data_IF_691769194652
#
_entry.id   IF_691769194652
#
_cell.length_a   1.000
_cell.length_b   1.000
_cell.length_c   1.000
_cell.angle_alpha   90.00
_cell.angle_beta   90.00
_cell.angle_gamma   90.00
#
_symmetry.space_group_name_H-M   'P 1'
#
loop_
_entity.id
_entity.type
_entity.pdbx_description
1 polymer ?
#
# COMPACT_ATOMS: atom_id res chain seq x y z
N UNK A 1 47.34 -7.18 7.24
CA UNK A 1 46.58 -8.70 8.14
C UNK A 1 45.40 -8.33 7.96
N UNK A 2 44.49 -8.67 6.80
CA UNK A 2 43.01 -9.11 7.05
C UNK A 2 42.18 -9.71 7.70
N UNK A 3 40.90 -8.99 8.52
CA UNK A 3 40.17 -9.64 8.78
C UNK A 3 39.02 -8.67 9.52
N UNK A 4 38.04 -8.76 8.09
CA UNK A 4 36.52 -9.32 8.16
C UNK A 4 36.13 -9.08 9.24
N UNK A 5 34.63 -8.20 9.48
CA UNK A 5 33.29 -7.78 10.20
C UNK A 5 32.49 -8.75 9.70
N UNK A 6 31.95 -10.22 9.54
CA UNK A 6 30.94 -10.25 9.14
C UNK A 6 29.58 -10.02 9.15
N UNK A 7 28.85 -9.48 7.97
CA UNK A 7 27.98 -9.31 7.83
C UNK A 7 26.66 -9.65 8.31
N UNK A 8 25.82 -9.64 9.58
CA UNK A 8 24.53 -9.92 10.01
C UNK A 8 23.67 -10.67 8.85
N UNK A 9 23.59 -12.05 9.63
CA UNK A 9 22.24 -12.48 8.11
C UNK A 9 20.90 -12.06 8.71
N UNK A 10 19.92 -12.05 7.51
CA UNK A 10 19.09 -12.48 7.49
C UNK A 10 18.06 -11.50 8.15
N UNK A 11 17.40 -10.50 7.75
CA UNK A 11 15.94 -10.04 7.14
C UNK A 11 14.90 -10.63 5.91
N UNK A 12 14.46 -11.36 6.26
CA UNK A 12 13.46 -11.78 4.53
C UNK A 12 12.86 -10.38 4.06
N UNK A 13 13.26 -10.12 2.88
CA UNK A 13 12.78 -8.95 1.59
C UNK A 13 10.80 -9.29 1.89
N UNK A 14 10.65 -7.85 2.66
CA UNK A 14 9.83 -7.29 3.11
C UNK A 14 9.63 -6.66 1.75
N UNK A 15 8.89 -6.97 0.36
CA UNK A 15 9.13 -6.19 -0.62
C UNK A 15 8.72 -4.70 -0.94
N UNK A 16 8.72 -4.13 0.30
CA UNK A 16 7.80 -2.78 0.07
C UNK A 16 8.70 -1.99 0.64
N UNK A 17 8.93 -0.88 -0.02
CA UNK A 17 10.47 0.15 0.84
C UNK A 17 9.23 1.33 1.32
N UNK A 18 9.07 1.49 2.59
CA UNK A 18 8.30 3.16 3.21
C UNK A 18 9.03 3.92 1.94
N UNK A 19 7.57 4.25 1.85
CA UNK A 19 6.94 5.33 1.24
C UNK A 19 7.61 5.25 0.04
N UNK A 20 6.50 5.06 -1.12
CA UNK A 20 7.12 4.83 -2.61
C UNK A 20 6.80 3.81 -2.45
N UNK A 21 6.14 3.05 -2.11
CA UNK A 21 6.10 1.48 -2.56
C UNK A 21 5.53 0.45 -3.88
N UNK A 22 5.66 1.75 -4.84
CA UNK A 22 4.75 1.09 -6.05
C UNK A 22 3.39 0.36 -5.65
N UNK A 23 2.60 0.85 -4.49
CA UNK A 23 1.36 -0.08 -4.03
C UNK A 23 0.32 1.37 -4.65
N UNK A 24 -0.64 0.63 -5.25
CA UNK A 24 -1.71 1.83 -5.66
C UNK A 24 -3.04 1.08 -4.74
N UNK A 25 -4.03 1.80 -4.61
CA UNK A 25 -5.08 1.42 -3.67
C UNK A 25 -6.15 1.47 -4.95
N UNK A 26 -6.67 0.07 -4.42
CA UNK A 26 -7.80 -0.25 -5.58
C UNK A 26 -9.10 -0.72 -4.62
N UNK A 27 -10.02 -1.04 -5.66
CA UNK A 27 -11.50 -1.47 -4.84
C UNK A 27 -10.93 -2.99 -5.17
N UNK A 28 -11.49 -3.53 -3.99
CA UNK A 28 -11.48 -4.74 -3.90
C UNK A 28 -12.19 -5.62 -4.56
N UNK A 29 -13.34 -4.84 -4.97
CA UNK A 29 -14.71 -5.68 -6.10
C UNK A 29 -14.23 -5.64 -7.06
N UNK A 30 -13.51 -4.54 -7.88
CA UNK A 30 -13.38 -4.32 -9.15
C UNK A 30 -12.01 -4.21 -9.82
N UNK A 31 -11.04 -4.14 -8.53
CA UNK A 31 -10.00 -3.64 -8.88
C UNK A 31 -9.33 -2.08 -9.59
N UNK A 32 -10.32 -0.82 -9.55
CA UNK A 32 -9.99 0.25 -9.90
C UNK A 32 -9.46 1.22 -9.03
N UNK A 33 -8.82 1.68 -9.49
CA UNK A 33 -7.83 2.76 -8.19
C UNK A 33 -9.15 3.43 -7.81
N UNK A 34 -8.89 4.14 -6.88
CA UNK A 34 -9.30 4.69 -5.59
C UNK A 34 -9.18 5.76 -5.84
N UNK A 35 -9.90 6.66 -5.44
CA UNK A 35 -9.99 8.14 -5.24
C UNK A 35 -9.70 8.61 -3.76
N UNK A 36 -8.76 8.89 -2.94
CA UNK A 36 -8.90 9.50 -1.85
C UNK A 36 -9.43 10.90 -1.52
N UNK A 37 -10.72 10.71 -0.60
CA UNK A 37 -11.54 11.82 -0.29
C UNK A 37 -10.89 12.04 1.36
N UNK A 38 -10.65 13.54 1.79
CA UNK A 38 -10.91 13.52 3.28
C UNK A 38 -12.47 13.96 3.72
N UNK A 39 -12.56 12.88 4.81
CA UNK A 39 -13.29 13.32 5.81
C UNK A 39 -13.79 14.01 6.60
N UNK A 40 -14.82 14.54 7.34
CA UNK A 40 -15.18 15.32 8.36
C UNK A 40 -14.77 15.30 9.52
N UNK A 41 -14.40 13.87 9.72
CA UNK A 41 -13.58 13.28 11.10
C UNK A 41 -12.10 13.64 10.91
N UNK A 42 -11.68 14.42 10.30
CA UNK A 42 -10.55 14.63 9.60
C UNK A 42 -9.08 13.36 9.96
N UNK A 43 -10.35 12.25 9.11
CA UNK A 43 -9.61 10.84 8.39
C UNK A 43 -9.58 10.61 6.76
N UNK A 44 -8.95 10.13 5.84
CA UNK A 44 -8.93 10.28 5.14
C UNK A 44 -9.27 8.73 4.69
N UNK A 45 -10.44 8.47 3.11
CA UNK A 45 -11.45 7.36 2.98
C UNK A 45 -10.97 7.25 1.54
N UNK A 46 -10.95 6.17 1.08
CA UNK A 46 -10.71 5.49 -0.30
C UNK A 46 -12.02 5.61 -0.92
N UNK A 47 -12.74 5.97 -2.09
CA UNK A 47 -13.50 5.97 -2.80
C UNK A 47 -13.51 5.59 -3.83
N UNK A 48 -14.49 4.10 -4.17
CA UNK A 48 -14.93 3.47 -6.06
C UNK A 48 -15.97 4.16 -6.20
N UNK A 49 -15.74 4.83 -7.60
CA UNK A 49 -17.39 5.45 -7.98
C UNK A 49 -17.84 4.18 -9.09
N UNK A 50 -17.14 3.35 -9.33
CA UNK A 50 -17.41 2.38 -10.51
C UNK A 50 -18.74 1.22 -8.96
N UNK A 51 -17.99 0.88 -8.05
CA UNK A 51 -18.57 0.26 -7.20
C UNK A 51 -19.98 1.09 -6.01
N UNK A 52 -20.05 2.64 -6.09
CA UNK A 52 -20.23 3.43 -5.02
C UNK A 52 -19.68 2.95 -3.53
N UNK A 53 -18.83 2.84 -3.49
CA UNK A 53 -18.31 1.78 -1.81
C UNK A 53 -16.99 2.75 -1.84
N UNK A 54 -16.96 3.17 -0.14
CA UNK A 54 -15.81 4.01 0.28
C UNK A 54 -14.74 2.62 1.80
N UNK A 55 -13.92 2.82 2.41
CA UNK A 55 -12.93 2.43 3.00
C UNK A 55 -12.14 3.44 3.12
N UNK A 56 -12.32 3.47 4.81
CA UNK A 56 -11.60 3.89 5.73
C UNK A 56 -9.68 3.62 5.18
N UNK A 57 -9.11 5.01 5.00
CA UNK A 57 -7.25 4.95 4.97
C UNK A 57 -7.00 4.40 6.31
N UNK A 58 -7.15 4.54 7.21
CA UNK A 58 -7.01 3.77 8.53
C UNK A 58 -6.93 2.37 8.42
N UNK A 59 -7.81 1.95 8.02
CA UNK A 59 -8.38 0.25 7.94
C UNK A 59 -8.47 -0.08 6.13
N UNK A 60 -7.51 -0.20 5.51
CA UNK A 60 -7.73 -0.24 4.39
C UNK A 60 -7.55 -2.09 4.10
N UNK A 61 -8.76 -2.65 3.25
CA UNK A 61 -8.47 -4.64 3.45
C UNK A 61 -7.31 -4.38 2.45
N UNK A 62 -7.08 -5.65 2.89
CA UNK A 62 -5.87 -6.44 2.34
C UNK A 62 -5.64 -6.05 0.37
N UNK A 63 -6.86 -6.66 0.10
CA UNK A 63 -7.38 -6.58 -1.14
C UNK A 63 -7.17 -5.23 -1.92
N UNK A 64 -7.25 -3.94 -0.96
CA UNK A 64 -7.33 -2.63 -1.59
C UNK A 64 -5.96 -2.13 -2.00
N UNK A 65 -4.90 -3.08 -1.77
CA UNK A 65 -3.30 -2.76 -1.89
C UNK A 65 -2.75 -3.37 -3.01
N UNK A 66 -2.32 -2.94 -4.24
CA UNK A 66 -1.68 -3.38 -5.38
C UNK A 66 -0.46 -3.00 -5.91
N UNK A 67 0.31 -3.91 -5.87
CA UNK A 67 1.72 -3.92 -6.41
C UNK A 67 1.35 -2.88 -7.83
N UNK A 68 1.48 -1.67 -8.02
CA UNK A 68 1.80 -0.83 -8.82
C UNK A 68 3.51 -1.42 -9.62
N UNK A 69 3.45 -2.40 -10.45
CA UNK A 69 4.46 -2.83 -11.14
C UNK A 69 5.28 -1.79 -11.85
N UNK A 70 6.19 -1.33 -11.45
CA UNK A 70 7.56 -0.89 -12.31
C UNK A 70 7.72 -1.39 -13.38
N UNK A 71 7.11 -0.84 -14.55
CA UNK A 71 7.82 -1.61 -15.70
C UNK A 71 9.66 -0.94 -16.24
#
# INVERSE_FOLDING_TARGET
MTRKIRKGAREAPEPYPASGRGLMHVCPDCHRPLDLYDTRDGDQAYWCHACQKGHRAGSPPLAALQPQQAS
#
